data_IF_133540065915
#
_entry.id   IF_133540065915
#
_cell.length_a   1.000
_cell.length_b   1.000
_cell.length_c   1.000
_cell.angle_alpha   90.00
_cell.angle_beta   90.00
_cell.angle_gamma   90.00
#
_symmetry.space_group_name_H-M   'P 1'
#
loop_
_entity.id
_entity.type
_entity.pdbx_description
1 polymer ?
#
# COMPACT_ATOMS: atom_id res chain seq x y z
N UNK A 1 -9.46 -14.72 9.08
CA UNK A 1 -9.37 -14.26 7.80
C UNK A 1 -9.41 -12.94 7.79
N UNK A 2 -8.14 -12.30 7.26
CA UNK A 2 -8.16 -11.11 6.93
C UNK A 2 -9.45 -10.17 5.44
N UNK A 3 -10.18 -10.21 5.80
CA UNK A 3 -11.00 -9.43 4.51
C UNK A 3 -9.89 -8.22 4.10
N UNK A 4 -10.18 -8.87 2.41
CA UNK A 4 -9.27 -8.21 1.75
C UNK A 4 -10.06 -6.94 1.33
N UNK A 5 -10.03 -5.93 1.37
CA UNK A 5 -10.66 -4.60 0.88
C UNK A 5 -10.85 -4.34 -0.37
N UNK A 6 -12.00 -4.20 -0.99
CA UNK A 6 -12.04 -4.14 -2.78
C UNK A 6 -12.19 -2.92 -3.11
N UNK A 7 -11.74 -2.14 -4.14
CA UNK A 7 -11.05 -0.95 -4.75
C UNK A 7 -12.06 0.07 -4.16
N UNK A 8 -13.46 -0.16 -4.27
CA UNK A 8 -14.33 1.09 -3.91
C UNK A 8 -14.33 0.73 -2.02
N UNK A 9 -13.94 0.18 -1.49
CA UNK A 9 -13.38 0.54 0.34
C UNK A 9 -12.62 1.15 0.32
N UNK A 10 -11.10 0.47 -0.69
CA UNK A 10 -10.10 1.13 -0.57
C UNK A 10 -10.15 2.92 -0.61
N UNK A 11 -11.07 3.24 -1.82
CA UNK A 11 -11.35 4.38 -2.18
C UNK A 11 -11.94 5.58 -1.13
N UNK A 12 -13.11 4.73 -0.76
CA UNK A 12 -13.41 5.28 0.95
C UNK A 12 -12.84 5.73 1.71
N UNK A 13 -12.03 4.51 2.35
CA UNK A 13 -10.91 4.50 3.54
C UNK A 13 -10.12 6.01 2.86
N UNK A 14 -9.67 6.12 1.50
CA UNK A 14 -8.63 7.29 1.33
C UNK A 14 -9.12 8.49 1.42
N UNK A 15 -10.34 8.70 0.81
CA UNK A 15 -11.57 10.26 0.55
C UNK A 15 -11.60 10.30 2.50
N UNK A 16 -11.81 9.02 3.67
CA UNK A 16 -12.50 9.33 4.69
C UNK A 16 -10.89 9.96 5.53
N UNK A 17 -10.14 8.74 5.60
CA UNK A 17 -8.55 8.80 6.01
C UNK A 17 -7.74 9.65 6.12
N UNK A 18 -7.52 9.84 4.73
CA UNK A 18 -6.81 10.33 4.14
C UNK A 18 -6.99 12.14 3.69
N UNK A 19 -8.09 12.24 3.42
CA UNK A 19 -8.65 13.56 2.87
C UNK A 19 -7.87 14.33 1.73
N UNK A 20 -7.60 14.03 1.17
CA UNK A 20 -6.62 14.21 -0.42
C UNK A 20 -7.33 15.66 -0.63
N UNK A 21 -6.16 16.28 -0.83
CA UNK A 21 -6.29 17.55 -1.22
C UNK A 21 -6.23 18.27 -2.96
N UNK A 22 -6.57 19.37 -3.46
CA UNK A 22 -6.10 19.67 -4.90
C UNK A 22 -4.16 19.65 -5.21
N UNK A 23 -3.99 19.89 -3.98
CA UNK A 23 -2.39 20.28 -4.53
C UNK A 23 -1.73 18.38 -4.24
N UNK A 24 -2.59 17.78 -3.89
CA UNK A 24 -1.68 16.03 -3.60
C UNK A 24 -1.98 15.59 -5.26
N UNK A 25 -0.82 15.32 -5.68
CA UNK A 25 -0.74 14.56 -7.32
C UNK A 25 -0.78 13.16 -7.58
N UNK A 26 -0.66 12.42 -6.09
CA UNK A 26 -0.79 11.29 -6.34
C UNK A 26 -0.72 10.29 -4.84
N UNK A 27 -1.20 8.71 -5.18
CA UNK A 27 -1.02 8.00 -3.71
C UNK A 27 0.19 7.33 -4.18
N UNK A 28 1.05 7.42 -3.16
CA UNK A 28 2.54 6.30 -3.46
C UNK A 28 1.29 5.55 -1.72
N UNK A 29 1.49 3.93 -2.18
CA UNK A 29 1.49 3.32 -1.33
C UNK A 29 3.04 2.64 -1.40
N UNK A 30 3.51 2.51 -0.29
CA UNK A 30 5.05 2.58 0.36
C UNK A 30 4.97 1.03 0.93
N UNK A 31 6.43 0.03 0.82
CA UNK A 31 6.73 -1.20 1.25
C UNK A 31 7.76 -1.71 1.60
N UNK A 32 8.41 -2.36 2.43
CA UNK A 32 9.57 -2.44 2.43
C UNK A 32 10.38 -3.75 1.70
N UNK A 33 11.26 -3.41 0.96
CA UNK A 33 12.22 -4.20 0.75
C UNK A 33 13.74 -4.93 1.03
N UNK A 34 12.78 -6.29 1.38
CA UNK A 34 14.08 -6.95 2.16
C UNK A 34 15.72 -6.95 1.40
N UNK A 35 16.59 -7.31 2.17
CA UNK A 35 18.06 -7.07 1.42
C UNK A 35 18.76 -8.45 2.07
N UNK A 36 19.69 -8.60 2.05
CA UNK A 36 20.84 -9.48 1.98
C UNK A 36 20.74 -9.44 3.91
N UNK A 37 21.01 -8.34 4.52
CA UNK A 37 21.34 -8.49 5.43
C UNK A 37 19.46 -8.88 6.64
N UNK A 38 18.30 -8.41 5.96
CA UNK A 38 17.24 -8.83 6.43
C UNK A 38 16.75 -9.73 5.32
N UNK A 39 16.92 -11.27 5.53
CA UNK A 39 15.96 -12.49 4.54
C UNK A 39 14.58 -11.35 5.03
N UNK A 40 13.88 -12.24 3.34
CA UNK A 40 12.49 -12.01 3.33
C UNK A 40 12.22 -12.48 4.09
N UNK A 41 11.21 -12.94 4.61
CA UNK A 41 10.22 -14.18 5.20
C UNK A 41 8.49 -13.52 4.59
N UNK A 42 7.93 -15.32 5.26
CA UNK A 42 6.71 -15.05 4.78
C UNK A 42 5.29 -13.54 4.97
N UNK A 43 5.44 -13.38 6.46
CA UNK A 43 4.74 -12.32 6.72
C UNK A 43 5.10 -10.76 5.75
N UNK A 44 6.36 -10.61 5.28
CA UNK A 44 6.51 -9.32 4.68
C UNK A 44 6.43 -9.59 2.98
N UNK A 45 6.37 -11.16 2.61
CA UNK A 45 5.98 -11.06 1.26
C UNK A 45 4.47 -10.91 1.27
N UNK A 46 3.95 -11.21 2.59
CA UNK A 46 2.11 -11.36 2.48
C UNK A 46 2.19 -9.41 2.30
N UNK A 47 2.67 -8.65 3.15
CA UNK A 47 2.50 -7.18 3.22
C UNK A 47 2.48 -6.63 1.75
N UNK A 48 3.79 -7.04 0.95
CA UNK A 48 3.82 -6.48 -0.13
C UNK A 48 3.71 -7.40 -1.72
N UNK A 49 2.62 -8.49 -1.22
CA UNK A 49 1.25 -8.99 -1.97
C UNK A 49 -0.04 -8.21 -1.46
N UNK A 50 -0.37 -7.82 -0.78
CA UNK A 50 -1.37 -6.87 0.35
C UNK A 50 -1.08 -5.48 -0.62
N UNK A 51 -0.08 -4.98 -0.31
CA UNK A 51 0.45 -3.77 -1.08
C UNK A 51 -0.32 -3.43 -2.91
N UNK A 52 0.71 -4.91 -3.41
CA UNK A 52 0.39 -4.82 -5.02
C UNK A 52 -1.27 -5.16 -4.63
N UNK A 53 -2.02 -5.62 -4.36
CA UNK A 53 -2.94 -6.08 -4.62
C UNK A 53 -4.32 -4.59 -4.59
N UNK A 54 -3.77 -4.05 -3.59
CA UNK A 54 -4.19 -2.27 -3.12
C UNK A 54 -4.03 -1.65 -4.15
N UNK A 55 -2.80 -1.44 -4.83
CA UNK A 55 -2.61 -0.97 -6.35
C UNK A 55 -3.49 -1.04 -7.33
N UNK A 56 -3.67 -2.81 -7.23
CA UNK A 56 -4.43 -3.33 -8.20
C UNK A 56 -6.16 -2.33 -8.26
N UNK A 57 -6.14 -2.89 -7.58
CA UNK A 57 -7.81 -2.48 -6.36
C UNK A 57 -8.02 -1.21 -7.04
N UNK A 58 -6.99 -0.13 -6.90
CA UNK A 58 -7.44 0.97 -6.89
C UNK A 58 -6.99 1.96 -8.45
N UNK A 59 -6.07 1.18 -9.03
CA UNK A 59 -5.99 1.75 -10.42
C UNK A 59 -6.81 0.93 -11.27
N UNK A 60 -7.76 0.09 -10.89
CA UNK A 60 -9.13 -0.72 -11.41
C UNK A 60 -10.34 0.23 -11.18
N UNK A 61 -10.24 1.16 -10.16
CA UNK A 61 -11.45 2.01 -10.21
C UNK A 61 -11.11 2.99 -11.11
N UNK A 62 -10.44 3.40 -11.77
CA UNK A 62 -10.24 4.64 -13.03
C UNK A 62 -10.06 5.58 -12.18
N UNK A 63 -11.34 6.39 -13.08
CA UNK A 63 -11.72 7.67 -12.30
C UNK A 63 -12.35 7.94 -11.37
N UNK A 64 -12.66 7.09 -10.94
CA UNK A 64 -13.66 6.73 -9.25
C UNK A 64 -12.30 7.02 -8.23
N UNK A 65 -11.05 6.70 -8.47
CA UNK A 65 -10.46 7.28 -7.62
C UNK A 65 -9.56 8.10 -7.79
N UNK A 66 -9.85 9.01 -6.83
CA UNK A 66 -9.19 10.30 -6.84
C UNK A 66 -7.82 10.89 -7.12
N UNK A 67 -6.94 10.39 -7.28
CA UNK A 67 -5.41 10.48 -7.36
C UNK A 67 -4.62 9.22 -7.90
N UNK A 68 -4.18 8.91 -9.28
CA UNK A 68 -3.07 8.48 -9.82
C UNK A 68 -2.48 7.21 -8.16
N UNK A 69 -2.68 6.49 -8.27
CA UNK A 69 -1.80 5.55 -7.65
C UNK A 69 -0.65 4.64 -8.17
N UNK A 70 0.65 4.83 -7.09
CA UNK A 70 1.95 4.26 -7.44
C UNK A 70 2.11 3.02 -6.16
N UNK A 71 2.90 1.80 -6.78
CA UNK A 71 3.49 1.14 -5.62
C UNK A 71 4.89 1.92 -5.63
N UNK A 72 5.64 2.09 -4.28
CA UNK A 72 6.92 2.17 -4.09
C UNK A 72 7.40 1.05 -3.00
N UNK A 73 9.13 0.81 -3.64
CA UNK A 73 9.70 -0.27 -2.99
C UNK A 73 10.73 0.85 -2.10
N UNK A 74 11.15 0.52 -0.85
CA UNK A 74 12.23 1.24 -0.45
C UNK A 74 12.92 0.17 0.44
N UNK A 75 14.19 0.57 0.70
CA UNK A 75 15.50 -0.41 1.45
C UNK A 75 14.72 -0.60 2.65
N UNK A 76 14.20 -1.81 3.39
CA UNK A 76 14.30 -1.51 4.93
C UNK A 76 15.59 -1.29 6.08
N UNK A 77 15.23 -0.16 6.62
CA UNK A 77 15.92 0.85 7.55
C UNK A 77 16.67 0.13 8.30
N UNK A 78 15.99 -1.61 8.56
CA UNK A 78 16.82 -2.40 9.34
C UNK A 78 15.89 -2.37 11.12
N UNK A 79 15.27 -0.96 11.17
CA UNK A 79 15.01 -0.88 12.50
C UNK A 79 13.47 -1.05 12.58
N UNK A 80 12.53 -2.10 13.32
CA UNK A 80 12.05 -3.14 13.03
C UNK A 80 10.54 -2.78 13.63
N UNK A 81 9.64 -2.11 11.89
CA UNK A 81 8.39 -1.77 12.20
C UNK A 81 7.81 -2.72 12.01
N UNK A 82 8.64 -4.07 11.29
CA UNK A 82 8.12 -5.09 10.72
C UNK A 82 7.33 -6.18 11.81
N UNK A 83 7.54 -5.87 13.70
CA UNK A 83 6.00 -6.48 14.12
C UNK A 83 5.44 -5.85 14.65
N UNK A 84 4.74 -4.99 14.08
CA UNK A 84 3.98 -4.16 14.21
C UNK A 84 2.61 -5.07 13.92
N UNK A 85 1.42 -5.05 14.43
CA UNK A 85 0.30 -6.37 14.42
C UNK A 85 -0.07 -5.48 13.39
#
# INVERSE_FOLDING_TARGET
MSERLQGEELVALIERVFQPRATDTGIAVLVDLPDAAVADHPRWQARREMAAGWVEELAGQGAACPLPVSLWLYPNVRTNNGDLP
#
